data_IF_956699270742
#
_entry.id   IF_956699270742
#
_cell.length_a   1.000
_cell.length_b   1.000
_cell.length_c   1.000
_cell.angle_alpha   90.00
_cell.angle_beta   90.00
_cell.angle_gamma   90.00
#
_symmetry.space_group_name_H-M   'P 1'
#
loop_
_entity.id
_entity.type
_entity.pdbx_description
1 polymer ?
#
# COMPACT_ATOMS: atom_id res chain seq x y z
N UNK A 1 23.30 -55.33 8.60
CA UNK A 1 23.53 -54.18 8.06
C UNK A 1 21.78 -53.88 7.36
N UNK A 2 21.70 -52.62 8.21
CA UNK A 2 20.03 -52.13 7.99
C UNK A 2 20.30 -50.98 7.57
N UNK A 3 19.19 -50.57 6.40
CA UNK A 3 19.53 -49.66 5.28
C UNK A 3 18.29 -48.70 6.00
N UNK A 4 18.79 -47.14 6.46
CA UNK A 4 18.26 -46.28 6.59
C UNK A 4 17.22 -45.88 5.53
N UNK A 5 15.86 -45.68 5.37
CA UNK A 5 14.60 -45.21 4.49
C UNK A 5 14.78 -43.98 5.45
N UNK A 6 15.41 -43.33 4.32
CA UNK A 6 15.42 -41.40 4.80
C UNK A 6 14.11 -40.89 3.99
N UNK A 7 12.70 -40.82 4.62
CA UNK A 7 11.80 -40.53 3.68
C UNK A 7 12.10 -38.79 3.92
N UNK A 8 12.26 -38.54 2.52
CA UNK A 8 12.29 -37.19 2.17
C UNK A 8 10.85 -36.35 1.97
N UNK A 9 10.03 -35.68 2.87
CA UNK A 9 8.98 -34.62 2.93
C UNK A 9 9.39 -33.79 1.61
N UNK A 10 8.79 -33.71 0.51
CA UNK A 10 9.29 -32.58 -0.16
C UNK A 10 7.73 -31.99 0.15
N UNK A 11 8.37 -30.75 0.53
CA UNK A 11 7.26 -29.61 1.04
C UNK A 11 6.95 -28.94 -0.66
N UNK A 12 5.53 -29.36 -0.99
CA UNK A 12 4.93 -28.60 -2.42
C UNK A 12 4.96 -27.30 -1.35
N UNK A 13 5.67 -26.25 -1.75
CA UNK A 13 5.41 -25.00 -1.84
C UNK A 13 5.02 -24.62 -2.83
N UNK A 14 3.84 -24.43 -3.35
CA UNK A 14 2.96 -23.61 -4.48
C UNK A 14 3.83 -22.62 -4.54
N UNK A 15 4.57 -22.48 -5.67
CA UNK A 15 5.26 -21.68 -6.55
C UNK A 15 4.27 -20.69 -7.05
N UNK A 16 3.33 -20.12 -6.42
CA UNK A 16 2.75 -19.00 -7.20
C UNK A 16 3.61 -18.34 -8.26
N UNK A 17 3.41 -18.61 -9.61
CA UNK A 17 4.16 -17.93 -10.55
C UNK A 17 4.53 -16.49 -10.59
N UNK A 18 5.45 -15.93 -9.58
CA UNK A 18 5.23 -14.59 -9.68
C UNK A 18 6.19 -13.72 -10.96
N UNK A 19 5.07 -13.98 -12.08
CA UNK A 19 6.07 -13.32 -13.25
C UNK A 19 6.91 -12.25 -12.56
N UNK A 20 7.65 -11.92 -13.54
CA UNK A 20 8.36 -10.98 -13.56
C UNK A 20 7.96 -9.25 -12.47
N UNK A 21 7.96 -9.75 -11.09
CA UNK A 21 8.22 -8.74 -9.91
C UNK A 21 9.55 -8.17 -9.73
N UNK A 22 10.03 -6.76 -10.20
CA UNK A 22 10.63 -6.21 -9.88
C UNK A 22 11.96 -6.85 -8.56
N UNK A 23 13.08 -7.67 -8.21
CA UNK A 23 13.79 -7.78 -7.61
C UNK A 23 13.90 -6.93 -6.48
N UNK A 24 14.02 -5.75 -6.83
CA UNK A 24 14.18 -4.54 -5.74
C UNK A 24 13.04 -4.78 -5.18
N UNK A 25 11.99 -4.92 -5.18
CA UNK A 25 10.91 -4.65 -5.13
C UNK A 25 10.28 -6.24 -4.19
N UNK A 26 10.64 -7.31 -4.77
CA UNK A 26 10.54 -8.80 -3.99
C UNK A 26 11.67 -8.96 -2.80
N UNK A 27 12.80 -8.14 -2.87
CA UNK A 27 13.02 -8.28 -1.77
C UNK A 27 12.68 -7.57 -0.59
N UNK A 28 12.43 -6.51 -1.14
CA UNK A 28 11.27 -5.90 0.42
C UNK A 28 10.76 -6.19 0.86
N UNK A 29 9.42 -6.57 -0.05
CA UNK A 29 8.00 -7.47 0.46
C UNK A 29 8.97 -9.00 1.00
N UNK A 30 9.74 -9.67 0.66
CA UNK A 30 10.28 -10.93 1.00
C UNK A 30 10.65 -10.95 2.83
N UNK A 31 11.11 -9.44 3.09
CA UNK A 31 11.76 -9.36 4.26
C UNK A 31 10.71 -8.64 4.79
N UNK A 32 9.57 -8.43 4.88
CA UNK A 32 8.50 -7.92 5.37
C UNK A 32 7.10 -8.80 5.69
N UNK A 33 7.01 -8.59 6.99
CA UNK A 33 5.42 -8.81 8.01
C UNK A 33 4.06 -8.99 7.04
N UNK A 34 3.45 -10.08 6.46
CA UNK A 34 2.23 -9.92 5.95
C UNK A 34 1.17 -9.50 6.32
N UNK A 35 0.88 -8.26 6.28
CA UNK A 35 -0.63 -7.33 6.69
C UNK A 35 -1.75 -8.50 6.78
N UNK A 36 -2.11 -8.83 7.44
CA UNK A 36 -3.42 -9.87 7.56
C UNK A 36 -5.12 -9.38 7.70
N UNK A 37 -4.83 -7.38 7.40
CA UNK A 37 -6.30 -6.83 7.03
C UNK A 37 -5.42 -5.37 7.36
N UNK A 38 -5.91 -4.27 6.72
CA UNK A 38 -5.58 -3.20 7.14
C UNK A 38 -6.68 -2.69 8.06
N UNK A 39 -7.72 -2.70 7.78
CA UNK A 39 -8.86 -1.96 8.85
C UNK A 39 -8.52 -2.62 9.83
N UNK A 40 -8.27 -3.75 10.39
CA UNK A 40 -8.12 -4.29 11.78
C UNK A 40 -6.50 -4.26 12.00
N UNK A 41 -6.23 -3.73 11.51
CA UNK A 41 -4.68 -3.35 11.73
C UNK A 41 -4.93 -1.81 12.06
N UNK A 42 -5.22 -1.09 11.74
CA UNK A 42 -5.46 0.53 11.91
C UNK A 42 -6.60 0.50 13.23
N UNK A 43 -7.57 -0.15 13.66
CA UNK A 43 -8.39 0.03 14.68
C UNK A 43 -7.55 -0.52 15.93
N UNK A 44 -6.42 -1.71 15.92
CA UNK A 44 -6.08 -1.98 16.94
C UNK A 44 -4.62 -1.11 17.18
N UNK A 45 -3.99 -0.24 16.04
CA UNK A 45 -2.88 0.98 16.13
C UNK A 45 -3.26 1.97 16.32
N UNK A 46 -4.42 2.45 15.64
CA UNK A 46 -5.02 3.68 16.52
C UNK A 46 -5.47 4.13 17.78
N UNK A 47 -5.96 2.88 18.09
CA UNK A 47 -7.18 2.73 19.35
C UNK A 47 -7.46 3.44 20.31
N UNK A 48 -8.82 4.22 19.71
CA UNK A 48 -9.70 5.12 20.34
C UNK A 48 -10.31 4.91 21.71
N UNK A 49 -9.72 5.20 22.86
CA UNK A 49 -9.90 4.99 24.23
C UNK A 49 -10.41 5.66 24.58
N UNK A 50 -11.28 6.45 24.19
CA UNK A 50 -11.98 7.47 24.59
C UNK A 50 -13.66 7.03 24.56
N UNK A 51 -14.51 7.34 26.41
CA UNK A 51 -15.44 7.19 26.27
C UNK A 51 -15.98 6.45 27.25
N UNK A 52 -16.93 6.30 27.83
CA UNK A 52 -17.98 5.49 29.16
C UNK A 52 -18.01 4.01 29.32
N UNK A 53 -17.83 3.90 27.95
CA UNK A 53 -17.53 2.38 27.38
C UNK A 53 -16.78 1.73 27.43
N UNK A 54 -16.08 2.55 26.96
CA UNK A 54 -14.55 2.32 26.63
C UNK A 54 -13.71 0.90 27.52
N UNK A 55 -13.17 -0.23 26.87
CA UNK A 55 -12.35 -0.89 28.33
C UNK A 55 -11.58 -0.76 28.52
N UNK A 56 -11.08 -0.64 30.22
CA UNK A 56 -10.13 0.42 30.80
C UNK A 56 -8.92 0.22 30.57
N UNK A 57 -8.05 -1.50 29.82
CA UNK A 57 -7.19 -1.82 28.73
C UNK A 57 -6.66 -1.38 27.91
N UNK A 58 -7.95 -0.74 27.22
CA UNK A 58 -7.72 0.15 25.91
C UNK A 58 -6.22 0.56 25.31
N UNK A 59 -5.96 1.58 26.46
CA UNK A 59 -4.81 2.39 26.27
C UNK A 59 -3.43 1.46 26.10
N UNK A 60 -3.53 0.23 27.30
CA UNK A 60 -2.47 -0.64 27.27
C UNK A 60 -2.29 -1.29 26.11
N UNK A 61 -3.16 -1.87 25.86
CA UNK A 61 -3.18 -2.85 24.69
C UNK A 61 -3.21 -2.23 23.51
N UNK A 62 -3.51 -0.65 23.32
CA UNK A 62 -3.04 -0.05 21.69
C UNK A 62 -1.69 0.12 22.00
N UNK A 63 -0.76 0.50 23.46
CA UNK A 63 0.13 1.00 22.97
C UNK A 63 1.45 -0.91 22.98
N UNK A 64 0.87 -1.57 23.52
CA UNK A 64 1.23 -2.87 23.38
C UNK A 64 1.32 -3.39 21.90
N UNK A 65 0.16 -3.04 21.26
CA UNK A 65 0.21 -2.94 19.70
C UNK A 65 1.10 -2.74 19.19
N UNK A 66 1.11 -0.59 19.20
CA UNK A 66 2.16 -0.37 18.96
C UNK A 66 3.70 -0.98 18.59
N UNK A 67 3.98 -1.44 20.18
CA UNK A 67 5.38 -1.68 20.20
C UNK A 67 5.76 -3.07 19.79
N UNK A 68 4.61 -4.06 19.38
CA UNK A 68 4.73 -4.70 18.45
C UNK A 68 5.45 -4.77 17.29
N UNK A 69 4.70 -3.44 16.56
CA UNK A 69 5.13 -3.06 15.04
C UNK A 69 6.23 -1.90 15.32
N UNK A 70 7.31 -1.44 16.19
CA UNK A 70 7.69 -0.86 16.17
C UNK A 70 8.83 -1.05 15.38
N UNK A 71 8.97 -0.37 14.07
CA UNK A 71 10.48 -0.75 13.09
C UNK A 71 10.14 -1.81 12.42
N UNK A 72 9.13 -2.75 12.41
CA UNK A 72 8.59 -3.55 11.66
C UNK A 72 8.15 -3.41 9.91
N UNK A 73 8.22 -3.82 9.39
CA UNK A 73 8.17 -3.38 7.76
C UNK A 73 6.63 -4.08 7.57
N UNK A 74 5.74 -3.63 6.87
CA UNK A 74 4.61 -4.32 6.95
C UNK A 74 4.57 -4.41 5.07
N UNK A 75 3.63 -5.48 4.67
CA UNK A 75 3.48 -5.78 3.17
C UNK A 75 1.83 -5.93 3.13
N UNK A 76 1.71 -5.29 2.16
CA UNK A 76 -0.02 -5.20 1.72
C UNK A 76 -0.49 -5.34 0.14
N UNK A 77 -1.10 -6.12 -0.21
CA UNK A 77 -1.49 -5.69 -1.48
C UNK A 77 -3.05 -5.58 -1.82
N UNK A 78 -2.86 -4.15 -2.27
CA UNK A 78 -4.43 -3.55 -2.67
C UNK A 78 -4.94 -4.20 -4.10
N UNK A 79 -6.19 -4.50 -3.87
CA UNK A 79 -6.84 -5.23 -5.27
C UNK A 79 -7.86 -4.15 -5.97
N UNK A 80 -7.47 -4.36 -7.16
CA UNK A 80 -8.23 -3.68 -7.95
C UNK A 80 -9.63 -2.66 -7.35
N UNK A 81 -10.57 -3.21 -6.77
CA UNK A 81 -11.74 -2.50 -6.03
C UNK A 81 -11.30 -1.39 -5.31
N UNK A 82 -10.01 -1.81 -4.62
CA UNK A 82 -9.63 -0.72 -3.60
C UNK A 82 -8.24 0.10 -4.37
N UNK A 83 -7.91 -0.17 -5.10
CA UNK A 83 -7.16 0.92 -5.95
C UNK A 83 -7.44 2.45 -6.30
N UNK A 84 -8.13 2.90 -5.07
CA UNK A 84 -9.39 4.03 -5.60
C UNK A 84 -8.04 5.90 -5.06
N UNK A 85 -6.43 4.64 -4.68
CA UNK A 85 -5.49 6.13 -4.42
C UNK A 85 -4.32 6.21 -6.07
N UNK A 86 -4.85 5.30 -6.86
CA UNK A 86 -3.95 5.28 -8.16
C UNK A 86 -4.67 6.21 -9.31
N UNK A 87 -4.22 7.11 -10.09
CA UNK A 87 -4.71 7.76 -10.86
C UNK A 87 -4.09 7.84 -12.25
N UNK A 88 -4.40 7.99 -13.38
CA UNK A 88 -3.78 8.13 -14.75
C UNK A 88 -2.75 9.53 -14.38
N UNK A 89 -1.74 9.85 -14.79
CA UNK A 89 -0.91 11.15 -14.87
C UNK A 89 -0.84 11.20 -16.19
N UNK A 90 -0.11 11.87 -17.14
CA UNK A 90 0.35 12.37 -18.20
C UNK A 90 0.75 10.79 -19.06
N UNK A 91 0.10 11.00 -20.48
CA UNK A 91 1.23 9.94 -21.37
C UNK A 91 1.26 10.62 -22.47
N UNK A 92 2.73 10.68 -22.81
CA UNK A 92 3.15 11.07 -24.16
C UNK A 92 3.02 9.86 -25.39
N UNK A 93 1.96 10.13 -26.19
CA UNK A 93 1.80 9.41 -27.62
C UNK A 93 2.99 9.65 -28.49
N UNK A 94 4.29 10.48 -28.27
CA UNK A 94 5.01 9.98 -29.54
C UNK A 94 6.14 9.25 -28.70
N UNK A 95 6.13 9.50 -27.65
CA UNK A 95 7.23 8.45 -26.51
C UNK A 95 6.46 7.05 -25.92
N UNK A 96 5.30 7.04 -26.31
CA UNK A 96 4.90 5.85 -25.16
C UNK A 96 4.87 6.09 -23.70
N UNK A 97 5.49 7.13 -23.04
CA UNK A 97 6.14 7.07 -21.80
C UNK A 97 4.56 7.63 -20.69
N UNK A 98 4.09 7.05 -19.74
CA UNK A 98 3.49 7.68 -19.05
C UNK A 98 4.12 7.84 -17.56
N UNK A 99 2.91 8.65 -16.64
CA UNK A 99 3.11 8.85 -15.23
C UNK A 99 1.64 7.95 -14.55
N UNK A 100 1.39 7.56 -13.29
CA UNK A 100 0.83 7.53 -12.62
C UNK A 100 1.08 8.19 -11.21
N UNK A 101 -0.16 8.62 -10.84
CA UNK A 101 -0.30 9.37 -9.37
C UNK A 101 -0.35 8.36 -8.11
N UNK A 102 -0.03 8.13 -7.73
CA UNK A 102 -0.33 7.61 -6.18
C UNK A 102 -0.75 8.36 -4.72
N UNK A 103 -1.89 8.57 -4.33
CA UNK A 103 -2.29 9.01 -3.30
C UNK A 103 -1.54 8.44 -2.48
N UNK A 104 -0.82 8.90 -1.53
CA UNK A 104 -0.24 7.78 -0.64
C UNK A 104 -1.47 8.14 0.81
N UNK A 105 -2.22 7.56 0.64
CA UNK A 105 -3.20 7.15 1.36
C UNK A 105 -4.17 6.27 1.64
N UNK A 106 -4.22 5.24 2.64
CA UNK A 106 -5.00 3.68 2.24
C UNK A 106 -6.04 3.99 3.54
N UNK A 107 -7.08 3.78 3.04
CA UNK A 107 -8.62 3.75 3.88
C UNK A 107 -8.51 2.26 4.37
N UNK A 108 -9.09 2.16 5.33
CA UNK A 108 -9.25 1.13 6.37
C UNK A 108 -10.36 1.13 7.05
N UNK A 109 -11.59 1.05 6.93
CA UNK A 109 -12.80 1.03 7.71
C UNK A 109 -13.10 2.74 7.99
N UNK A 110 -12.86 2.96 9.36
CA UNK A 110 -13.01 4.82 9.76
C UNK A 110 -11.66 5.45 9.50
N UNK A 111 -10.58 4.36 9.51
CA UNK A 111 -9.23 5.19 9.54
C UNK A 111 -8.85 5.36 8.24
N UNK A 112 -7.34 5.93 8.38
CA UNK A 112 -6.26 5.79 7.15
C UNK A 112 -5.13 5.36 7.96
N UNK A 113 -3.88 4.55 6.51
CA UNK A 113 -2.63 4.80 6.60
C UNK A 113 -2.02 5.98 5.63
N UNK A 114 -1.35 6.74 6.02
CA UNK A 114 -0.58 7.31 5.19
C UNK A 114 1.00 7.63 5.11
N UNK A 115 1.25 7.82 3.89
CA UNK A 115 3.07 8.23 4.11
C UNK A 115 2.91 9.71 4.53
N UNK A 116 3.54 9.84 6.03
CA UNK A 116 3.81 11.46 6.32
C UNK A 116 2.39 11.20 7.32
N UNK A 117 2.77 12.37 7.85
CA UNK A 117 1.11 12.48 8.91
C UNK A 117 0.51 13.77 7.79
N UNK A 118 -1.16 13.48 7.44
CA UNK A 118 -1.79 14.46 6.41
C UNK A 118 -1.86 16.15 7.53
N UNK A 119 -1.65 17.33 6.74
CA UNK A 119 -1.66 18.29 7.27
C UNK A 119 -3.09 19.20 7.21
N UNK A 120 -3.48 19.19 6.41
CA UNK A 120 -4.98 19.77 6.12
C UNK A 120 -6.06 18.93 5.08
N UNK A 121 -7.03 19.20 5.72
CA UNK A 121 -7.99 18.58 4.42
C UNK A 121 -8.91 19.21 3.47
N UNK A 122 -9.69 18.76 2.65
CA UNK A 122 -10.23 19.68 1.39
C UNK A 122 -11.39 19.88 2.37
N UNK A 123 -12.54 20.62 1.10
CA UNK A 123 -13.17 20.82 1.33
C UNK A 123 -14.71 19.96 1.91
N UNK A 124 -14.31 18.59 1.41
CA UNK A 124 -14.85 17.59 2.32
C UNK A 124 -14.57 16.93 3.18
N UNK A 125 -13.50 17.81 3.49
CA UNK A 125 -12.81 16.70 4.82
C UNK A 125 -11.98 16.21 4.82
N UNK A 126 -11.60 15.31 3.61
CA UNK A 126 -10.89 14.48 2.92
C UNK A 126 -9.52 14.94 3.52
N UNK A 127 -8.46 13.90 3.71
CA UNK A 127 -7.07 13.90 4.09
C UNK A 127 -6.27 14.61 3.01
N UNK A 128 -5.56 15.66 2.74
CA UNK A 128 -5.22 16.09 1.64
C UNK A 128 -3.42 15.66 1.60
N UNK A 129 -3.04 14.88 0.16
CA UNK A 129 -1.74 14.46 0.26
C UNK A 129 -0.99 14.74 -0.87
N UNK A 130 0.45 14.70 -1.06
CA UNK A 130 0.77 15.05 -2.43
C UNK A 130 1.04 13.51 -2.78
N UNK A 131 1.10 13.37 -4.59
CA UNK A 131 1.19 12.55 -5.12
C UNK A 131 2.56 11.97 -4.63
N UNK A 132 2.62 10.77 -4.86
CA UNK A 132 4.25 9.67 -5.18
C UNK A 132 3.60 9.43 -6.59
N UNK A 133 4.80 9.58 -7.58
CA UNK A 133 4.77 9.57 -8.99
C UNK A 133 5.67 8.66 -9.83
N UNK A 134 5.28 7.43 -10.56
CA UNK A 134 5.87 6.58 -10.90
C UNK A 134 5.68 6.61 -12.45
N UNK A 135 6.91 6.65 -13.34
CA UNK A 135 6.85 6.43 -14.83
C UNK A 135 6.35 4.88 -15.19
N UNK A 136 6.25 5.00 -16.50
CA UNK A 136 6.53 3.69 -17.56
C UNK A 136 6.30 3.78 -18.87
N UNK A 137 6.83 2.94 -19.74
CA UNK A 137 6.73 2.81 -20.86
C UNK A 137 5.23 1.83 -20.92
N UNK A 138 4.19 2.48 -22.05
CA UNK A 138 2.91 1.78 -22.49
C UNK A 138 3.68 0.60 -23.44
N UNK A 139 2.93 -0.60 -23.10
CA UNK A 139 2.81 -1.58 -24.52
C UNK A 139 2.55 -1.33 -26.04
N UNK A 140 3.19 -1.68 -27.09
CA UNK A 140 3.05 -1.42 -27.85
C UNK A 140 0.88 -1.23 -28.42
N UNK A 141 0.40 -0.38 -28.99
CA UNK A 141 -0.88 -0.19 -29.37
C UNK A 141 -1.85 0.42 -28.03
N UNK A 142 -1.09 0.75 -26.97
CA UNK A 142 -1.37 1.34 -25.75
C UNK A 142 -1.29 2.66 -26.42
N UNK A 143 -2.45 3.57 -26.53
CA UNK A 143 -3.00 5.27 -26.60
C UNK A 143 -3.31 5.59 -25.15
N UNK A 144 -3.80 6.72 -25.29
CA UNK A 144 -3.62 7.79 -23.77
C UNK A 144 -5.10 7.68 -23.63
N UNK A 145 -6.03 6.86 -24.49
CA UNK A 145 -7.32 6.53 -24.06
C UNK A 145 -7.30 5.01 -23.40
N UNK A 146 -6.82 4.44 -23.88
CA UNK A 146 -6.41 2.94 -23.44
C UNK A 146 -6.17 3.27 -22.20
N UNK A 147 -5.02 3.70 -21.55
CA UNK A 147 -3.75 4.10 -20.84
C UNK A 147 -4.82 4.71 -19.49
N UNK A 148 -5.96 5.42 -19.86
CA UNK A 148 -7.23 5.90 -19.18
C UNK A 148 -8.04 5.32 -18.51
N UNK A 149 -8.37 4.23 -19.65
CA UNK A 149 -9.17 3.32 -19.39
C UNK A 149 -8.53 2.01 -18.45
N UNK A 150 -7.25 1.98 -17.93
CA UNK A 150 -7.06 1.42 -16.85
C UNK A 150 -7.65 1.77 -15.66
N UNK A 151 -7.19 2.81 -15.72
CA UNK A 151 -7.77 2.88 -14.04
C UNK A 151 -9.10 3.43 -13.68
N UNK A 152 -9.85 3.52 -15.01
CA UNK A 152 -12.04 3.40 -14.95
C UNK A 152 -12.47 2.57 -14.64
N UNK A 153 -11.93 1.05 -15.07
CA UNK A 153 -12.15 0.55 -15.65
C UNK A 153 -12.15 -0.77 -14.29
N UNK A 154 -10.74 -0.27 -13.08
CA UNK A 154 -10.22 -1.27 -12.44
C UNK A 154 -9.49 -2.08 -12.64
N UNK A 155 -8.34 -1.66 -13.84
CA UNK A 155 -7.58 -2.94 -14.12
C UNK A 155 -6.19 -2.57 -13.61
N UNK A 156 -6.08 -2.12 -12.32
CA UNK A 156 -4.57 -1.66 -11.61
C UNK A 156 -4.36 -1.72 -10.45
N UNK A 157 -3.58 -2.23 -9.84
CA UNK A 157 -3.47 -3.26 -8.49
C UNK A 157 -2.01 -2.43 -7.82
N UNK A 158 -2.02 -2.31 -6.37
CA UNK A 158 -0.80 -2.26 -5.83
C UNK A 158 -0.51 -2.91 -4.61
N UNK A 159 0.78 -3.10 -4.76
CA UNK A 159 1.56 -3.61 -3.60
C UNK A 159 2.53 -2.43 -3.25
N UNK A 160 2.26 -2.13 -1.82
CA UNK A 160 2.47 -1.75 -0.50
C UNK A 160 3.40 -2.18 0.58
N UNK A 161 4.80 -1.64 0.67
CA UNK A 161 5.54 -1.57 1.32
C UNK A 161 5.82 -0.56 2.64
N UNK A 162 5.33 -0.68 3.87
CA UNK A 162 5.75 0.39 4.80
C UNK A 162 6.16 -0.49 6.28
N UNK A 163 6.61 1.14 6.37
CA UNK A 163 6.88 1.09 8.02
C UNK A 163 6.21 2.20 9.24
N UNK A 164 5.19 1.03 10.15
CA UNK A 164 4.18 2.34 10.93
C UNK A 164 4.74 3.03 11.72
N UNK A 165 4.67 4.29 11.59
CA UNK A 165 5.34 5.00 12.75
C UNK A 165 4.76 5.47 14.36
N UNK A 166 3.23 6.48 13.63
CA UNK A 166 3.04 7.07 14.82
C UNK A 166 1.27 6.62 14.43
N UNK A 167 0.48 7.67 15.39
CA UNK A 167 -0.81 7.98 15.58
C UNK A 167 -1.03 9.55 14.60
N UNK A 168 -1.93 9.70 13.66
CA UNK A 168 -1.90 10.95 13.28
C UNK A 168 -3.58 11.73 13.67
N UNK A 169 -4.21 12.56 14.08
CA UNK A 169 -5.48 13.20 14.17
C UNK A 169 -5.71 14.30 13.24
N UNK A 170 -6.61 14.66 12.54
CA UNK A 170 -6.45 16.01 11.49
C UNK A 170 -7.99 16.39 12.16
N UNK A 171 -8.39 17.67 12.79
CA UNK A 171 -9.95 18.18 12.87
C UNK A 171 -10.49 18.24 11.58
N UNK A 172 -11.40 18.03 11.61
CA UNK A 172 -12.74 17.92 10.41
C UNK A 172 -13.36 19.27 10.46
N UNK A 173 -13.60 19.57 8.85
CA UNK A 173 -14.10 20.81 8.51
C UNK A 173 -15.97 20.69 9.38
N UNK A 174 -16.54 21.26 10.41
CA UNK A 174 -18.21 21.05 10.89
C UNK A 174 -18.03 19.71 12.16
N UNK A 175 -16.72 19.90 12.83
CA UNK A 175 -16.55 19.25 13.95
C UNK A 175 -15.76 17.92 13.83
N UNK A 176 -15.48 17.44 14.89
CA UNK A 176 -14.98 16.22 15.12
C UNK A 176 -13.14 15.73 14.29
N UNK A 177 -12.61 14.63 14.29
CA UNK A 177 -11.45 14.21 13.96
C UNK A 177 -11.61 12.89 13.03
N UNK A 178 -10.48 13.22 11.83
CA UNK A 178 -10.24 12.17 11.42
C UNK A 178 -9.13 11.69 12.05
N UNK A 179 -8.49 10.11 12.07
CA UNK A 179 -7.63 9.81 12.86
C UNK A 179 -6.87 8.15 11.76
N UNK A 180 -5.70 8.14 12.13
CA UNK A 180 -4.70 7.35 11.35
C UNK A 180 -3.49 7.43 11.65
N UNK A 181 -2.48 6.30 10.56
CA UNK A 181 -1.37 5.79 11.24
C UNK A 181 -1.15 6.41 10.13
N UNK A 182 0.45 7.21 10.84
CA UNK A 182 1.26 7.53 10.22
C UNK A 182 2.54 6.63 9.58
N UNK A 183 2.85 6.31 8.32
CA UNK A 183 3.46 5.54 8.05
C UNK A 183 5.04 5.57 7.17
N UNK A 184 5.97 5.31 7.22
CA UNK A 184 7.19 5.25 6.08
C UNK A 184 6.99 4.65 5.14
N UNK A 185 5.92 4.51 3.95
CA UNK A 185 5.85 4.00 2.86
C UNK A 185 7.66 3.87 2.06
N UNK A 186 7.95 2.49 1.99
CA UNK A 186 9.11 2.09 1.18
C UNK A 186 9.46 1.64 0.10
N UNK A 187 8.13 1.25 -0.47
CA UNK A 187 7.67 0.98 -1.53
C UNK A 187 6.47 0.81 -2.42
N UNK A 188 6.28 1.44 -3.47
CA UNK A 188 5.11 0.99 -4.07
C UNK A 188 5.17 0.66 -5.39
N UNK A 189 4.86 -0.68 -5.36
CA UNK A 189 4.51 -1.42 -7.12
C UNK A 189 3.07 -2.08 -7.89
N UNK A 190 3.05 -0.87 -8.66
CA UNK A 190 1.77 -1.12 -9.68
C UNK A 190 1.79 -1.96 -10.58
N UNK A 191 0.84 -3.03 -10.86
CA UNK A 191 0.74 -3.70 -11.64
C UNK A 191 -0.37 -3.60 -12.66
N UNK A 192 -0.83 -4.70 -13.51
CA UNK A 192 -2.04 -4.41 -14.56
C UNK A 192 -2.37 -5.73 -13.48
N UNK A 193 -3.99 -5.42 -13.29
CA UNK A 193 -4.75 -6.38 -12.41
C UNK A 193 -5.22 -7.93 -12.72
N UNK A 194 -4.89 -7.61 -14.18
CA UNK A 194 -5.16 -9.40 -15.02
C UNK A 194 -3.98 -9.58 -15.16
N UNK A 195 -3.01 -9.58 -15.43
CA UNK A 195 -1.95 -9.96 -16.08
C UNK A 195 -0.57 -9.56 -14.84
N UNK A 196 -0.90 -8.84 -14.00
CA UNK A 196 0.22 -8.68 -13.29
C UNK A 196 1.69 -8.00 -13.54
N UNK A 197 1.48 -6.99 -14.73
CA UNK A 197 2.61 -7.14 -15.69
C UNK A 197 2.51 -5.52 -14.96
N UNK A 198 3.98 -4.93 -13.96
CA UNK A 198 4.71 -4.18 -13.63
C UNK A 198 4.19 -2.93 -14.39
N UNK A 199 3.45 -2.11 -14.27
CA UNK A 199 3.22 -0.53 -14.83
C UNK A 199 4.21 0.37 -14.24
N UNK A 200 4.72 0.48 -12.98
CA UNK A 200 5.55 1.59 -12.48
C UNK A 200 6.07 0.99 -10.96
N UNK A 201 7.06 1.50 -10.45
CA UNK A 201 7.45 1.35 -8.90
C UNK A 201 7.94 2.56 -8.60
N UNK A 202 7.47 2.83 -7.52
CA UNK A 202 8.00 3.70 -6.59
C UNK A 202 9.07 2.80 -5.37
N UNK A 203 10.30 3.40 -4.70
CA UNK A 203 11.09 2.94 -3.89
C UNK A 203 12.18 3.86 -3.52
N UNK A 204 12.57 3.72 -2.39
CA UNK A 204 13.70 4.50 -1.95
C UNK A 204 12.98 6.20 -1.87
N UNK A 205 11.97 6.48 -1.65
CA UNK A 205 11.75 7.73 -2.12
C UNK A 205 11.43 8.61 -3.23
N UNK A 206 11.74 7.30 -4.24
CA UNK A 206 11.47 8.23 -5.58
C UNK A 206 10.84 6.92 -7.05
N UNK A 207 10.59 7.53 -8.07
CA UNK A 207 10.31 7.14 -9.18
C UNK A 207 11.57 6.11 -9.44
N UNK A 208 11.10 4.73 -9.67
CA UNK A 208 12.26 3.55 -10.25
C UNK A 208 12.49 3.64 -11.98
N UNK A 209 11.33 4.44 -12.46
CA UNK A 209 11.80 4.98 -14.15
C UNK A 209 12.31 5.81 -14.27
N UNK A 210 12.50 7.02 -13.22
CA UNK A 210 12.82 8.23 -13.67
C UNK A 210 14.36 7.98 -14.25
N UNK A 211 14.63 8.21 -15.19
CA UNK A 211 16.40 8.65 -15.78
C UNK A 211 17.31 9.58 -14.83
#
# INVERSE_FOLDING_TARGET
MNRFLAAAFALLVPTLALADVDSRFAKLRDESEPLGGLGVFLEKYVGECDGALVDPQCKQQAEAFRKKYTGKRLYMIITEDDAGMLSPGDFNPGTNEYTINITPFFSGGKYGLSHGAPKKTDAQGNPVMNYLTVSGTAPDMWNGGTFNRMFMARGVRAQVVFTPQSVWTLPKKGGGKNYGVNARIEAVLVTEGRTGNPLGLWINGKDAGAK
#
